data_IF_225657480553
#
_entry.id   IF_225657480553
#
_cell.length_a   1.000
_cell.length_b   1.000
_cell.length_c   1.000
_cell.angle_alpha   90.00
_cell.angle_beta   90.00
_cell.angle_gamma   90.00
#
_symmetry.space_group_name_H-M   'P 1'
#
loop_
_entity.id
_entity.type
_entity.pdbx_description
1 polymer ?
#
# COMPACT_ATOMS: atom_id res chain seq x y z
N UNK A 1 -16.92 16.21 -10.01
CA UNK A 1 -16.36 15.50 -8.61
C UNK A 1 -15.55 15.42 -8.36
N UNK A 2 -14.31 15.55 -7.74
CA UNK A 2 -13.12 14.75 -7.18
C UNK A 2 -13.07 13.37 -6.98
N UNK A 3 -14.04 12.80 -6.01
CA UNK A 3 -14.52 11.61 -5.83
C UNK A 3 -14.77 10.72 -7.19
N UNK A 4 -15.65 11.28 -8.08
CA UNK A 4 -16.08 10.48 -9.32
C UNK A 4 -14.87 10.32 -10.61
N UNK A 5 -13.92 11.09 -10.45
CA UNK A 5 -12.77 11.27 -11.23
C UNK A 5 -11.85 9.63 -10.64
N UNK A 6 -11.46 9.61 -9.42
CA UNK A 6 -10.91 8.70 -8.44
C UNK A 6 -11.81 7.38 -8.48
N UNK A 7 -12.65 7.54 -8.60
CA UNK A 7 -13.71 6.25 -8.77
C UNK A 7 -13.54 5.80 -10.11
N UNK A 8 -13.56 6.19 -11.24
CA UNK A 8 -13.32 6.13 -12.54
C UNK A 8 -12.21 5.62 -12.77
N UNK A 9 -11.29 6.08 -12.14
CA UNK A 9 -9.84 5.29 -12.17
C UNK A 9 -9.64 4.44 -11.45
N UNK A 10 -10.38 3.89 -10.76
CA UNK A 10 -10.30 2.67 -9.45
C UNK A 10 -10.47 1.80 -10.12
N UNK A 11 -11.97 1.81 -10.93
CA UNK A 11 -12.99 1.30 -11.82
C UNK A 11 -12.07 0.08 -12.91
N UNK A 12 -10.98 1.51 -13.04
CA UNK A 12 -10.35 0.75 -14.39
C UNK A 12 -9.26 -0.24 -14.51
N UNK A 13 -8.87 -0.08 -12.81
CA UNK A 13 -7.99 -1.41 -12.27
C UNK A 13 -8.84 -2.87 -12.30
N UNK A 14 -7.93 -3.54 -12.85
CA UNK A 14 -8.25 -5.32 -12.78
C UNK A 14 -7.05 -6.14 -13.01
N UNK A 15 -7.53 -7.60 -12.91
CA UNK A 15 -6.39 -8.31 -12.83
C UNK A 15 -5.29 -8.53 -13.95
N UNK A 16 -5.58 -7.52 -15.23
CA UNK A 16 -4.51 -7.46 -15.91
C UNK A 16 -4.03 -5.63 -16.08
N UNK A 17 -4.18 -5.25 -14.64
CA UNK A 17 -3.37 -3.77 -14.55
C UNK A 17 -1.75 -4.10 -14.35
N UNK A 18 -1.18 -3.34 -14.52
CA UNK A 18 0.36 -3.79 -14.51
C UNK A 18 1.01 -2.39 -13.15
N UNK A 19 2.47 -2.42 -12.43
CA UNK A 19 2.33 -1.57 -11.60
C UNK A 19 1.92 -0.07 -12.08
N UNK A 20 2.52 -0.15 -13.28
CA UNK A 20 2.60 1.70 -14.16
C UNK A 20 1.25 2.08 -14.07
N UNK A 21 -0.20 1.30 -14.33
CA UNK A 21 -1.42 1.70 -14.22
C UNK A 21 -1.91 1.53 -12.30
N UNK A 22 -1.04 0.68 -11.46
CA UNK A 22 -1.11 0.87 -10.21
C UNK A 22 -0.72 2.30 -9.66
N UNK A 23 0.31 2.69 -10.12
CA UNK A 23 1.20 3.81 -9.97
C UNK A 23 0.55 5.08 -10.29
N UNK A 24 0.13 4.85 -11.72
CA UNK A 24 -1.03 6.16 -12.46
C UNK A 24 -2.12 5.97 -11.62
N UNK A 25 -2.86 5.27 -10.90
CA UNK A 25 -4.04 5.40 -10.60
C UNK A 25 -3.89 6.21 -8.78
N UNK A 26 -2.68 5.74 -8.19
CA UNK A 26 -2.35 6.75 -6.99
C UNK A 26 -1.85 8.13 -7.20
N UNK A 27 -1.45 8.34 -8.09
CA UNK A 27 -0.83 9.63 -8.93
C UNK A 27 -2.09 10.62 -9.23
N UNK A 28 -3.20 9.95 -9.61
CA UNK A 28 -4.81 10.51 -10.12
C UNK A 28 -5.44 10.92 -8.47
N UNK A 29 -4.82 10.07 -7.61
CA UNK A 29 -6.05 9.92 -6.05
C UNK A 29 -5.51 11.09 -5.66
N UNK A 30 -3.95 10.99 -5.29
CA UNK A 30 -2.91 12.28 -4.64
C UNK A 30 -3.47 13.49 -5.24
N UNK A 31 -3.67 13.68 -6.65
CA UNK A 31 -3.86 15.10 -7.14
C UNK A 31 -5.50 15.57 -6.89
N UNK A 32 -6.51 14.46 -6.90
CA UNK A 32 -7.51 15.30 -6.78
C UNK A 32 -7.86 15.14 -6.17
N UNK A 33 -7.68 14.62 -4.55
CA UNK A 33 -7.62 14.87 -3.37
C UNK A 33 -6.40 15.55 -2.50
N UNK A 34 -5.96 16.67 -3.40
CA UNK A 34 -4.84 17.39 -2.96
C UNK A 34 -4.30 16.91 -2.00
N UNK A 35 -3.64 15.93 -1.60
CA UNK A 35 -2.87 15.12 -0.87
C UNK A 35 -1.48 16.18 -1.02
N UNK A 36 -0.60 16.74 -0.24
CA UNK A 36 0.48 16.86 -0.50
C UNK A 36 1.42 16.84 1.08
N UNK A 37 1.32 15.78 1.54
CA UNK A 37 2.48 15.22 2.57
C UNK A 37 3.94 15.16 2.23
N UNK A 38 4.70 15.54 3.43
CA UNK A 38 5.97 15.37 3.12
C UNK A 38 6.71 13.87 3.12
N UNK A 39 7.49 13.61 2.91
CA UNK A 39 8.26 12.26 3.00
C UNK A 39 8.11 11.67 4.50
N UNK A 40 8.52 12.94 5.31
CA UNK A 40 8.48 12.17 6.49
C UNK A 40 7.33 12.07 7.22
N UNK A 41 6.14 12.39 6.73
CA UNK A 41 4.86 12.31 6.82
C UNK A 41 4.34 11.17 6.64
N UNK A 42 5.00 11.24 5.45
CA UNK A 42 4.27 9.92 4.93
C UNK A 42 5.06 8.44 5.42
N UNK A 43 5.93 8.21 5.82
CA UNK A 43 7.13 7.58 6.45
C UNK A 43 6.21 6.98 7.72
N UNK A 44 5.75 8.44 8.87
CA UNK A 44 5.36 7.69 9.82
C UNK A 44 4.17 7.42 9.59
N UNK A 45 2.96 7.71 8.39
CA UNK A 45 1.90 7.05 8.09
C UNK A 45 2.38 5.44 8.08
N UNK A 46 3.15 5.22 6.75
CA UNK A 46 3.12 4.10 6.99
C UNK A 46 3.86 3.12 8.32
N UNK A 47 4.52 3.62 8.56
CA UNK A 47 4.83 3.03 10.05
C UNK A 47 4.19 2.62 10.72
N UNK A 48 2.87 3.45 10.92
CA UNK A 48 1.94 3.39 11.84
C UNK A 48 0.71 2.30 11.19
N UNK A 49 1.02 1.54 10.05
CA UNK A 49 0.08 0.94 9.21
C UNK A 49 0.54 -0.07 8.83
N UNK A 50 2.29 -0.52 9.76
CA UNK A 50 2.69 -1.43 9.81
C UNK A 50 2.77 -1.83 10.50
N UNK A 51 2.44 -0.95 12.07
CA UNK A 51 2.33 -1.57 13.19
C UNK A 51 1.07 -1.97 13.51
N UNK A 52 -0.46 -1.32 12.70
CA UNK A 52 -1.37 -2.11 12.40
C UNK A 52 -1.21 -3.40 11.53
N UNK A 53 -0.48 -3.85 11.05
CA UNK A 53 -0.62 -5.20 10.21
C UNK A 53 -0.01 -6.34 11.11
N UNK A 54 1.17 -5.26 11.37
CA UNK A 54 1.56 -6.79 12.81
C UNK A 54 0.65 -7.03 14.10
N UNK A 55 -0.44 -6.05 14.66
CA UNK A 55 -1.33 -6.14 15.29
C UNK A 55 -1.92 -7.17 15.49
N UNK A 56 -2.94 -7.11 13.42
CA UNK A 56 -3.73 -8.19 12.79
C UNK A 56 -3.15 -9.11 12.54
N UNK A 57 -1.98 -9.52 12.69
CA UNK A 57 -1.12 -10.61 12.15
C UNK A 57 -1.45 -11.69 13.47
N UNK A 58 -0.72 -11.16 14.41
CA UNK A 58 -0.42 -11.35 16.00
C UNK A 58 -1.64 -11.88 16.48
N UNK A 59 -2.72 -11.15 16.34
CA UNK A 59 -4.26 -11.19 17.11
C UNK A 59 -4.95 -12.81 16.36
N UNK A 60 -4.25 -12.88 14.55
CA UNK A 60 -4.88 -13.72 13.69
C UNK A 60 -4.15 -15.27 14.53
N UNK A 61 -2.82 -14.67 14.70
CA UNK A 61 -2.38 -16.16 15.07
C UNK A 61 -2.45 -17.25 16.35
N UNK A 62 -2.38 -15.73 17.27
CA UNK A 62 -2.97 -16.24 18.89
C UNK A 62 -4.02 -16.88 18.94
N UNK A 63 -4.22 -17.73 19.92
CA UNK A 63 -5.42 -18.52 20.50
C UNK A 63 -6.18 -17.85 21.55
N UNK A 64 -5.81 -16.38 21.49
CA UNK A 64 -6.28 -15.64 22.65
C UNK A 64 -7.84 -15.73 22.83
N UNK A 65 -8.38 -16.29 23.93
CA UNK A 65 -9.45 -15.78 23.93
C UNK A 65 -10.67 -15.43 23.96
N UNK A 66 -9.93 -14.02 24.36
CA UNK A 66 -10.70 -12.78 24.40
C UNK A 66 -11.15 -11.89 23.17
N UNK A 67 -10.47 -12.44 22.25
CA UNK A 67 -10.65 -12.17 21.04
C UNK A 67 -11.65 -13.19 20.26
N UNK A 68 -12.61 -14.25 20.89
CA UNK A 68 -13.48 -14.60 20.20
C UNK A 68 -14.28 -14.03 19.07
N UNK A 69 -14.66 -13.22 18.70
CA UNK A 69 -15.57 -12.15 18.36
C UNK A 69 -15.02 -11.46 17.18
N UNK A 70 -13.89 -11.75 16.98
CA UNK A 70 -13.05 -11.30 15.68
C UNK A 70 -12.73 -11.97 14.34
N UNK A 71 -12.89 -11.60 13.74
CA UNK A 71 -12.68 -11.91 12.30
C UNK A 71 -10.75 -11.13 11.38
N UNK A 72 -9.98 -11.66 12.19
CA UNK A 72 -8.90 -11.30 11.65
C UNK A 72 -8.02 -11.36 10.27
N UNK A 73 -8.63 -11.95 9.54
CA UNK A 73 -8.31 -12.67 7.94
C UNK A 73 -8.82 -11.23 7.11
N UNK A 74 -9.95 -10.65 7.48
CA UNK A 74 -10.01 -9.58 6.97
C UNK A 74 -9.73 -8.52 7.34
N UNK A 75 -8.80 -8.29 8.31
CA UNK A 75 -8.05 -7.01 8.57
C UNK A 75 -6.69 -7.04 8.12
N UNK A 76 -6.35 -8.47 8.20
CA UNK A 76 -5.23 -7.86 7.33
C UNK A 76 -5.00 -8.45 6.13
N UNK A 77 -5.85 -8.75 5.20
CA UNK A 77 -6.24 -7.60 3.92
C UNK A 77 -5.66 -6.83 3.86
N UNK A 78 -6.54 -5.66 4.71
CA UNK A 78 -7.31 -4.02 4.86
C UNK A 78 -5.75 -3.68 4.96
N UNK A 79 -5.40 -4.15 5.72
CA UNK A 79 -3.90 -3.38 6.50
C UNK A 79 -2.78 -4.10 5.73
N UNK A 80 -2.65 -4.74 4.59
CA UNK A 80 -1.63 -5.08 3.95
C UNK A 80 -2.01 -4.44 2.78
N UNK A 81 -3.17 -3.77 2.55
CA UNK A 81 -3.67 -2.87 1.17
C UNK A 81 -2.87 -1.24 1.53
N UNK A 82 -3.19 -0.77 2.74
CA UNK A 82 -3.22 0.00 3.61
C UNK A 82 -1.52 0.25 3.43
N UNK A 83 -1.00 -0.83 4.08
CA UNK A 83 0.85 -0.69 3.55
C UNK A 83 1.31 0.03 2.42
N UNK A 84 0.82 -0.58 1.30
CA UNK A 84 1.05 -0.85 0.14
C UNK A 84 0.72 0.24 -0.59
N UNK A 85 -0.55 0.62 -0.36
CA UNK A 85 -0.47 2.62 -0.37
C UNK A 85 0.47 3.85 -0.29
N UNK A 86 0.63 3.38 1.09
CA UNK A 86 1.75 4.13 1.38
C UNK A 86 2.97 4.22 0.77
N UNK A 87 3.69 2.65 0.10
CA UNK A 87 4.97 2.33 -0.24
C UNK A 87 4.55 3.18 -1.69
N UNK A 88 3.01 2.87 -2.49
CA UNK A 88 3.29 3.70 -3.47
C UNK A 88 3.42 5.35 -3.47
N UNK A 89 2.39 5.84 -2.30
CA UNK A 89 2.48 6.85 -2.12
C UNK A 89 4.06 7.68 -1.74
N UNK A 90 4.62 7.41 -1.60
CA UNK A 90 6.39 7.51 -1.32
C UNK A 90 6.78 7.57 -2.72
N UNK A 91 6.87 6.08 -3.19
CA UNK A 91 7.16 6.39 -4.71
C UNK A 91 7.03 7.17 -5.65
N UNK A 92 5.43 7.74 -5.42
CA UNK A 92 5.25 9.20 -6.45
C UNK A 92 6.03 10.18 -5.90
N UNK A 93 6.09 10.51 -4.17
CA UNK A 93 6.71 11.34 -4.18
C UNK A 93 8.37 11.74 -4.58
N UNK A 94 8.83 10.24 -4.94
CA UNK A 94 10.10 10.62 -5.41
C UNK A 94 10.12 10.36 -6.78
N UNK A 95 8.91 10.12 -7.49
CA UNK A 95 9.14 9.59 -8.50
C UNK A 95 9.71 8.06 -9.18
N UNK A 96 9.26 7.52 -8.17
CA UNK A 96 10.33 6.26 -9.02
C UNK A 96 9.38 5.26 -9.08
N UNK A 97 10.22 4.68 -10.05
CA UNK A 97 9.14 3.34 -11.25
C UNK A 97 9.13 2.00 -9.92
N UNK A 98 8.34 1.45 -9.19
CA UNK A 98 8.22 0.52 -8.32
C UNK A 98 8.55 -0.98 -9.04
N UNK A 99 8.27 -1.40 -10.36
CA UNK A 99 8.78 -2.40 -11.12
C UNK A 99 10.31 -2.42 -11.00
N UNK A 100 10.57 -0.75 -12.08
CA UNK A 100 11.75 -0.89 -11.77
C UNK A 100 13.21 -1.20 -11.24
N UNK A 101 12.75 -1.15 -10.14
CA UNK A 101 13.11 -0.99 -8.39
C UNK A 101 13.38 -2.39 -8.25
N UNK A 102 12.25 -2.87 -8.33
CA UNK A 102 12.06 -4.27 -7.48
C UNK A 102 13.06 -5.11 -8.03
N UNK A 103 12.80 -5.34 -9.70
CA UNK A 103 13.56 -6.07 -10.63
C UNK A 103 15.32 -5.84 -9.98
N UNK A 104 15.99 -4.33 -10.16
CA UNK A 104 17.15 -4.03 -9.70
C UNK A 104 17.54 -4.55 -8.92
N UNK A 105 16.55 -4.44 -7.68
CA UNK A 105 16.81 -4.70 -6.01
C UNK A 105 16.81 -6.65 -5.98
N UNK A 106 16.24 -7.18 -6.72
CA UNK A 106 16.13 -7.94 -6.46
C UNK A 106 17.29 -9.07 -7.36
N UNK A 107 17.19 -8.51 -8.32
CA UNK A 107 19.03 -8.76 -9.54
C UNK A 107 19.92 -8.63 -8.21
N UNK A 108 20.20 -8.04 -7.29
CA UNK A 108 21.33 -7.22 -6.70
C UNK A 108 21.22 -8.74 -5.51
N UNK A 109 19.96 -8.36 -5.05
CA UNK A 109 20.04 -9.94 -3.57
C UNK A 109 20.30 -11.15 -4.33
N UNK A 110 19.70 -11.59 -5.72
CA UNK A 110 20.43 -12.92 -6.12
C UNK A 110 22.16 -12.71 -6.41
N UNK A 111 22.68 -11.59 -6.66
CA UNK A 111 24.13 -11.78 -7.01
C UNK A 111 24.79 -12.12 -5.55
N UNK A 112 23.95 -11.65 -4.56
CA UNK A 112 25.13 -11.96 -3.02
C UNK A 112 24.41 -13.21 -2.54
N UNK A 113 24.13 -14.45 -2.94
CA UNK A 113 23.99 -15.63 -2.35
C UNK A 113 25.24 -16.84 -2.86
#
# INVERSE_FOLDING_TARGET
MTKDKIREELNKLNETSNMSDIQNYIKCMLKENNYNNTPLELLCYLTEEVGELAKEIRKNESNMEMDINKKYSSNIKDELADVFIYVLTIADKYNIDLLDALKRKETINLERT
#
